data_IF_922554211309
#
_entry.id   IF_922554211309
#
_cell.length_a   1.000
_cell.length_b   1.000
_cell.length_c   1.000
_cell.angle_alpha   90.00
_cell.angle_beta   90.00
_cell.angle_gamma   90.00
#
_symmetry.space_group_name_H-M   'P 1'
#
loop_
_entity.id
_entity.type
_entity.pdbx_description
1 polymer ?
#
# COMPACT_ATOMS: atom_id res chain seq x y z
N UNK A 1 48.18 -34.17 54.33
CA UNK A 1 47.62 -32.84 54.65
C UNK A 1 48.33 -31.94 53.74
N UNK A 2 47.84 -32.63 52.01
CA UNK A 2 48.40 -30.89 51.56
C UNK A 2 46.85 -30.41 50.73
N UNK A 3 46.90 -29.42 50.95
CA UNK A 3 45.68 -28.85 50.67
C UNK A 3 45.54 -28.57 49.09
N UNK A 4 44.79 -28.39 48.35
CA UNK A 4 43.58 -28.61 47.03
C UNK A 4 43.51 -26.57 47.38
N UNK A 5 43.52 -25.97 46.55
CA UNK A 5 43.67 -24.93 46.06
C UNK A 5 42.80 -25.03 44.97
N UNK A 6 41.32 -24.62 44.73
CA UNK A 6 40.66 -24.28 44.01
C UNK A 6 40.77 -23.37 43.64
N UNK A 7 40.92 -23.06 41.78
CA UNK A 7 40.73 -21.58 41.12
C UNK A 7 39.17 -21.39 40.51
N UNK A 8 38.78 -20.56 41.16
CA UNK A 8 37.06 -20.18 40.72
C UNK A 8 37.62 -19.60 39.37
N UNK A 9 37.18 -19.83 38.23
CA UNK A 9 36.88 -18.96 36.99
C UNK A 9 35.55 -18.07 37.39
N UNK A 10 35.68 -17.13 36.93
CA UNK A 10 34.41 -16.07 37.09
C UNK A 10 34.10 -15.54 35.73
N UNK A 11 32.68 -16.18 35.34
CA UNK A 11 32.13 -16.33 33.99
C UNK A 11 32.00 -15.01 33.93
N UNK A 12 32.33 -14.32 32.67
CA UNK A 12 31.40 -13.02 32.76
C UNK A 12 30.67 -13.02 31.44
N UNK A 13 29.32 -12.23 32.29
CA UNK A 13 28.35 -12.28 32.31
C UNK A 13 28.42 -10.99 31.11
N UNK A 14 27.81 -11.45 29.94
CA UNK A 14 27.67 -10.50 28.77
C UNK A 14 27.05 -9.40 28.80
N UNK A 15 26.60 -7.93 29.57
CA UNK A 15 25.93 -7.57 29.57
C UNK A 15 24.80 -7.12 28.23
N UNK A 16 23.22 -7.24 28.27
CA UNK A 16 22.58 -7.62 27.16
C UNK A 16 22.93 -5.53 26.61
N UNK A 17 22.97 -5.21 25.95
CA UNK A 17 23.16 -4.01 25.45
C UNK A 17 21.52 -3.60 25.43
N UNK A 18 21.45 -2.96 26.01
CA UNK A 18 19.56 -1.96 25.77
C UNK A 18 19.61 -1.79 24.73
N UNK A 19 19.00 -2.46 23.92
CA UNK A 19 18.23 -1.12 22.53
C UNK A 19 17.81 0.10 22.89
N UNK A 20 18.27 1.01 22.53
CA UNK A 20 17.92 2.04 22.49
C UNK A 20 16.23 2.26 22.05
N UNK A 21 15.00 2.12 22.64
CA UNK A 21 13.70 2.46 22.48
C UNK A 21 14.03 3.46 21.44
N UNK A 22 13.03 3.34 20.75
CA UNK A 22 12.90 4.57 19.55
C UNK A 22 12.71 5.74 20.55
N UNK A 23 13.09 6.97 19.98
CA UNK A 23 12.51 8.32 20.71
C UNK A 23 11.17 8.40 20.72
N UNK A 24 9.65 8.12 21.81
CA UNK A 24 8.79 8.52 21.67
C UNK A 24 8.64 10.02 21.53
N UNK A 25 7.39 10.45 20.64
CA UNK A 25 7.55 12.20 20.62
C UNK A 25 6.79 11.77 22.10
N UNK A 26 8.14 13.67 22.84
CA UNK A 26 6.92 13.94 23.62
C UNK A 26 6.01 15.01 23.79
N UNK A 27 5.78 15.62 22.86
CA UNK A 27 4.56 16.54 22.35
C UNK A 27 4.00 15.96 21.24
N UNK A 28 2.49 16.24 21.19
CA UNK A 28 2.45 16.44 19.86
C UNK A 28 2.40 17.36 18.89
N UNK A 29 3.03 18.82 19.39
CA UNK A 29 3.44 19.74 18.73
C UNK A 29 5.00 19.44 18.08
N UNK A 30 5.89 18.14 17.68
CA UNK A 30 6.45 17.94 17.40
C UNK A 30 6.22 17.83 15.81
N UNK A 31 5.31 17.51 15.46
CA UNK A 31 4.57 17.39 14.44
C UNK A 31 4.25 18.91 13.97
N UNK A 32 5.01 19.45 12.81
CA UNK A 32 4.24 20.63 12.00
C UNK A 32 3.54 20.86 10.97
N UNK A 33 3.35 19.46 10.29
CA UNK A 33 2.60 20.06 8.68
C UNK A 33 1.05 19.93 9.31
N UNK A 34 0.73 19.78 7.98
CA UNK A 34 -0.90 20.18 7.57
C UNK A 34 -1.59 18.82 8.25
N UNK A 35 -1.14 17.39 8.45
CA UNK A 35 -1.75 16.64 8.60
C UNK A 35 -2.48 16.39 10.12
N UNK A 36 -3.69 15.43 9.68
CA UNK A 36 -4.26 15.53 11.23
C UNK A 36 -3.83 14.03 12.31
N UNK A 37 -3.49 14.29 13.62
CA UNK A 37 -2.60 13.09 14.30
C UNK A 37 -3.85 12.37 14.72
N UNK A 38 -3.80 10.98 14.57
CA UNK A 38 -4.84 10.27 15.74
C UNK A 38 -3.59 9.44 16.65
N UNK A 39 -3.81 8.66 17.55
CA UNK A 39 -3.07 7.52 18.25
C UNK A 39 -3.75 6.79 18.86
N UNK A 40 -2.96 5.75 18.90
CA UNK A 40 -3.55 3.85 19.25
C UNK A 40 -4.33 3.56 18.32
N UNK A 41 -5.03 2.53 18.45
CA UNK A 41 -5.64 1.47 17.96
C UNK A 41 -7.11 2.27 17.29
N UNK A 42 -7.53 1.98 16.37
CA UNK A 42 -8.68 1.95 15.94
C UNK A 42 -9.99 1.30 16.49
N UNK A 43 -10.75 1.43 16.19
CA UNK A 43 -12.65 0.61 16.68
C UNK A 43 -12.68 0.32 15.42
N UNK A 44 -13.16 -1.34 15.47
CA UNK A 44 -13.39 -2.39 14.10
C UNK A 44 -15.00 -1.79 13.62
N UNK A 45 -15.37 -1.36 12.27
CA UNK A 45 -16.59 -1.04 11.87
C UNK A 45 -16.73 -2.48 10.98
N UNK A 46 -15.92 -2.87 10.24
CA UNK A 46 -16.29 -3.66 9.26
C UNK A 46 -15.10 -5.05 9.77
N UNK A 47 -15.29 -6.07 10.39
CA UNK A 47 -14.62 -7.42 10.64
C UNK A 47 -13.53 -7.87 9.44
N UNK A 48 -14.24 -7.91 8.28
CA UNK A 48 -13.46 -8.50 7.26
C UNK A 48 -14.30 -7.69 5.66
N UNK A 49 -13.51 -7.21 4.99
CA UNK A 49 -14.52 -7.07 3.77
C UNK A 49 -14.39 -8.06 2.51
N UNK A 50 -13.61 -9.16 2.94
CA UNK A 50 -13.62 -10.25 1.85
C UNK A 50 -12.96 -11.59 3.29
N UNK A 51 -13.79 -13.01 2.54
CA UNK A 51 -13.32 -14.04 2.85
C UNK A 51 -12.53 -14.92 2.52
N UNK A 52 -11.33 -15.17 2.07
CA UNK A 52 -10.61 -15.98 0.80
C UNK A 52 -10.71 -17.65 1.65
N UNK A 53 -11.38 -18.31 0.28
CA UNK A 53 -12.04 -19.42 0.85
C UNK A 53 -10.98 -20.23 0.58
N UNK A 54 -9.58 -20.08 0.39
CA UNK A 54 -8.65 -21.09 -0.10
C UNK A 54 -7.31 -20.10 0.75
N UNK A 55 -6.62 -21.15 1.47
CA UNK A 55 -5.40 -20.12 2.22
C UNK A 55 -5.82 -19.74 3.30
N UNK A 56 -4.07 -18.69 3.73
CA UNK A 56 -4.55 -18.17 5.13
C UNK A 56 -4.88 -16.48 4.81
N UNK A 57 -5.63 -16.27 4.65
CA UNK A 57 -5.55 -14.59 4.55
C UNK A 57 -5.70 -14.24 6.01
N UNK A 58 -4.97 -12.95 5.36
CA UNK A 58 -5.38 -11.64 6.57
C UNK A 58 -6.49 -11.15 6.62
N UNK A 59 -7.18 -10.73 7.73
CA UNK A 59 -8.26 -10.34 7.66
C UNK A 59 -8.47 -8.55 7.26
N UNK A 60 -9.22 -8.28 6.27
CA UNK A 60 -9.25 -7.18 5.77
C UNK A 60 -10.28 -6.34 6.51
N UNK A 61 -10.37 -5.67 7.51
CA UNK A 61 -10.76 -4.61 8.28
C UNK A 61 -10.76 -3.66 7.95
N UNK A 62 -11.78 -3.10 8.76
CA UNK A 62 -11.96 -1.93 8.17
C UNK A 62 -12.44 -0.80 9.80
N UNK A 63 -11.76 0.16 9.90
CA UNK A 63 -11.83 0.95 11.06
C UNK A 63 -12.31 2.07 11.44
N UNK A 64 -12.35 2.81 11.98
CA UNK A 64 -12.62 3.92 12.35
C UNK A 64 -11.98 4.97 13.55
N UNK A 65 -11.17 5.92 13.38
CA UNK A 65 -10.46 6.22 14.75
C UNK A 65 -10.46 8.00 14.75
N UNK A 66 -10.90 8.51 15.47
CA UNK A 66 -10.90 9.76 15.73
C UNK A 66 -9.46 10.35 16.06
N UNK A 67 -9.10 11.84 15.12
CA UNK A 67 -7.84 12.84 15.50
C UNK A 67 -7.98 13.10 16.93
N UNK A 68 -6.71 14.28 17.60
CA UNK A 68 -6.59 15.51 18.49
C UNK A 68 -7.58 16.14 18.29
N UNK A 69 -7.97 16.54 17.03
CA UNK A 69 -8.87 17.66 16.58
C UNK A 69 -10.64 17.04 16.63
N UNK A 70 -10.87 16.01 16.78
CA UNK A 70 -12.05 15.46 16.65
C UNK A 70 -12.32 15.40 15.90
N UNK A 71 -12.21 15.22 14.39
CA UNK A 71 -12.46 14.55 13.39
C UNK A 71 -12.27 13.26 13.34
N UNK A 72 -13.30 12.02 12.68
CA UNK A 72 -13.15 10.46 12.16
C UNK A 72 -12.41 10.41 11.22
N UNK A 73 -11.80 9.35 10.69
CA UNK A 73 -11.32 8.99 10.20
C UNK A 73 -11.29 7.45 9.57
N UNK A 74 -11.72 6.74 8.31
CA UNK A 74 -11.88 5.59 7.94
C UNK A 74 -10.64 5.06 7.26
N UNK A 75 -10.02 4.04 8.59
CA UNK A 75 -9.03 2.87 7.99
C UNK A 75 -8.45 2.15 7.65
N UNK A 76 -7.78 1.38 6.68
CA UNK A 76 -7.14 1.80 6.44
C UNK A 76 -7.06 2.90 5.37
N UNK A 77 -8.17 2.98 4.46
CA UNK A 77 -8.77 4.43 3.46
C UNK A 77 -10.23 3.82 3.81
N UNK A 78 -11.06 5.13 3.01
CA UNK A 78 -12.55 4.74 2.17
C UNK A 78 -12.14 4.25 1.12
N UNK A 79 -12.49 2.84 0.75
CA UNK A 79 -13.15 2.52 -0.61
C UNK A 79 -14.25 1.72 -0.99
N UNK A 80 -14.02 1.17 -2.47
CA UNK A 80 -14.99 0.79 -3.33
C UNK A 80 -15.10 -0.74 -3.11
N UNK A 81 -14.21 -1.32 -2.32
CA UNK A 81 -14.47 -3.21 -2.37
C UNK A 81 -15.33 -3.44 -2.78
N UNK A 82 -16.83 -3.29 -2.28
CA UNK A 82 -18.23 -3.82 -1.80
C UNK A 82 -19.09 -3.36 -3.27
N UNK A 83 -18.98 -2.17 -3.18
CA UNK A 83 -19.38 -1.07 -4.32
C UNK A 83 -19.00 -1.40 -6.21
N UNK A 84 -18.06 -1.98 -6.30
CA UNK A 84 -17.26 -1.31 -7.83
C UNK A 84 -16.83 -2.94 -8.44
N UNK A 85 -17.11 -2.56 -9.44
CA UNK A 85 -16.69 -3.74 -10.27
C UNK A 85 -15.13 -4.14 -9.86
N UNK A 86 -15.27 -5.56 -9.43
CA UNK A 86 -14.14 -6.32 -9.40
C UNK A 86 -13.09 -6.66 -11.08
N UNK A 87 -12.37 -6.55 -10.44
CA UNK A 87 -10.95 -6.78 -12.09
C UNK A 87 -11.17 -8.30 -12.41
N UNK A 88 -10.83 -8.45 -13.32
CA UNK A 88 -10.56 -9.88 -13.90
C UNK A 88 -9.15 -10.58 -13.21
N UNK A 89 -9.53 -11.47 -12.69
CA UNK A 89 -8.06 -11.90 -11.96
C UNK A 89 -7.04 -12.46 -13.37
N UNK A 90 -5.96 -11.91 -13.41
CA UNK A 90 -4.94 -12.95 -13.78
C UNK A 90 -4.14 -13.92 -12.88
N UNK A 91 -4.19 -14.09 -11.98
CA UNK A 91 -4.22 -15.08 -10.67
C UNK A 91 -4.70 -14.54 -9.31
N UNK A 92 -5.41 -15.68 -8.73
CA UNK A 92 -6.31 -15.53 -7.17
C UNK A 92 -5.99 -17.09 -7.04
N UNK A 93 -4.91 -16.52 -4.92
CA UNK A 93 -5.21 -17.92 -4.71
C UNK A 93 -6.16 -18.35 -4.01
N UNK A 94 -7.20 -17.31 -3.30
CA UNK A 94 -8.58 -17.63 -2.64
C UNK A 94 -9.26 -18.33 -4.19
N UNK A 95 -9.71 -18.05 -5.32
CA UNK A 95 -10.65 -18.64 -5.72
C UNK A 95 -9.94 -19.64 -6.37
N UNK A 96 -8.28 -20.09 -6.68
CA UNK A 96 -8.03 -21.40 -7.01
C UNK A 96 -7.77 -21.13 -8.11
N UNK A 97 -7.87 -19.67 -8.73
CA UNK A 97 -7.49 -19.39 -9.78
C UNK A 97 -6.36 -19.44 -10.24
N UNK A 98 -5.32 -20.29 -10.90
CA UNK A 98 -3.76 -19.72 -10.76
C UNK A 98 -2.88 -20.23 -12.13
N UNK A 99 -3.15 -19.91 -13.02
CA UNK A 99 -2.23 -20.31 -14.07
C UNK A 99 -1.01 -19.32 -14.50
N UNK A 100 -0.06 -20.30 -14.60
CA UNK A 100 1.24 -20.62 -14.59
C UNK A 100 2.08 -19.43 -15.71
N UNK A 101 1.13 -18.79 -16.52
CA UNK A 101 1.58 -17.95 -17.15
C UNK A 101 0.31 -17.21 -18.13
N UNK A 102 0.31 -15.83 -18.98
CA UNK A 102 -0.65 -15.92 -19.43
C UNK A 102 -1.21 -16.51 -20.60
N UNK A 103 -0.78 -17.64 -21.33
CA UNK A 103 -1.57 -18.55 -22.49
C UNK A 103 -2.60 -19.43 -21.67
N UNK A 104 -2.66 -19.56 -20.51
CA UNK A 104 -3.96 -19.80 -19.59
C UNK A 104 -4.92 -18.72 -19.36
N UNK A 105 -4.54 -17.55 -19.75
CA UNK A 105 -5.72 -16.64 -19.01
C UNK A 105 -6.78 -16.48 -20.29
N UNK A 106 -7.74 -16.26 -20.10
CA UNK A 106 -8.88 -16.11 -21.40
C UNK A 106 -8.83 -14.75 -21.40
N UNK A 107 -8.14 -13.96 -21.98
CA UNK A 107 -8.16 -12.22 -22.09
C UNK A 107 -9.26 -11.86 -23.10
N UNK A 108 -10.14 -12.97 -23.78
CA UNK A 108 -11.20 -12.84 -24.71
C UNK A 108 -12.38 -12.41 -23.64
N UNK A 109 -12.16 -12.75 -22.34
CA UNK A 109 -13.46 -13.19 -21.35
C UNK A 109 -13.40 -11.64 -20.59
N UNK A 110 -12.48 -10.53 -20.48
CA UNK A 110 -12.16 -9.99 -19.78
C UNK A 110 -13.48 -8.56 -20.18
N UNK A 111 -13.91 -8.67 -19.88
CA UNK A 111 -14.85 -7.53 -19.66
C UNK A 111 -14.47 -5.72 -20.27
N UNK A 112 -15.26 -5.26 -21.43
CA UNK A 112 -14.44 -3.72 -21.55
C UNK A 112 -15.43 -2.73 -20.88
N UNK A 113 -14.90 -2.09 -20.37
CA UNK A 113 -15.58 -0.62 -19.45
C UNK A 113 -15.44 0.43 -20.69
N UNK A 114 -16.84 0.72 -21.24
CA UNK A 114 -16.76 1.81 -22.08
C UNK A 114 -16.57 3.12 -21.49
N UNK A 115 -15.52 3.93 -21.88
CA UNK A 115 -15.29 5.58 -21.28
C UNK A 115 -15.67 6.40 -21.98
N UNK A 116 -14.81 6.23 -23.45
CA UNK A 116 -15.11 6.95 -24.77
C UNK A 116 -15.91 6.04 -25.84
N UNK A 117 -17.29 6.23 -26.18
CA UNK A 117 -17.65 5.26 -27.42
C UNK A 117 -17.08 5.24 -28.98
N UNK A 118 -16.07 6.55 -28.73
CA UNK A 118 -15.08 6.30 -30.34
C UNK A 118 -13.52 6.05 -29.77
N UNK A 119 -13.21 5.47 -28.35
CA UNK A 119 -12.20 5.25 -28.03
C UNK A 119 -11.55 3.69 -28.79
N UNK A 120 -9.83 3.65 -28.49
CA UNK A 120 -9.00 2.35 -28.37
C UNK A 120 -9.64 1.51 -27.21
N UNK A 121 -9.94 0.32 -27.42
CA UNK A 121 -9.59 -0.55 -26.82
C UNK A 121 -8.23 -0.77 -26.00
N UNK A 122 -7.87 -0.59 -24.75
CA UNK A 122 -6.90 -0.55 -23.62
C UNK A 122 -6.86 -1.57 -22.35
N UNK A 123 -5.66 -2.10 -22.83
CA UNK A 123 -5.89 -3.82 -21.78
C UNK A 123 -4.78 -3.32 -20.53
N UNK A 124 -5.27 -2.99 -19.61
CA UNK A 124 -4.29 -3.05 -18.58
C UNK A 124 -3.74 -4.67 -17.74
N UNK A 125 -2.51 -4.73 -17.45
CA UNK A 125 -2.14 -5.42 -16.34
C UNK A 125 -1.92 -4.96 -15.22
N UNK A 126 -2.02 -5.29 -14.36
CA UNK A 126 -1.96 -4.83 -12.49
C UNK A 126 -1.39 -5.71 -11.88
N UNK A 127 -0.74 -5.37 -10.77
CA UNK A 127 -0.17 -6.02 -9.37
C UNK A 127 -0.43 -4.55 -8.27
N UNK A 128 -0.88 -5.29 -7.13
CA UNK A 128 -0.78 -4.23 -5.82
C UNK A 128 -0.53 -5.20 -5.15
N UNK A 129 0.74 -4.06 -4.21
CA UNK A 129 0.71 -4.62 -2.83
C UNK A 129 0.05 -3.87 -1.87
N UNK A 130 -1.14 -3.87 -1.23
CA UNK A 130 -2.38 -4.89 -1.30
C UNK A 130 -3.14 -4.48 -2.51
N UNK A 131 -3.99 -3.36 -2.09
CA UNK A 131 -5.04 -3.15 -2.93
C UNK A 131 -5.11 -2.17 -4.06
N UNK A 132 -6.36 -2.02 -4.89
CA UNK A 132 -6.01 -0.76 -5.96
C UNK A 132 -7.43 -0.60 -6.20
N UNK A 133 -8.07 1.09 -6.54
CA UNK A 133 -9.03 1.50 -7.47
C UNK A 133 -8.61 1.73 -8.83
N UNK A 134 -9.13 1.13 -9.78
CA UNK A 134 -8.53 1.86 -11.19
C UNK A 134 -9.57 3.03 -11.67
N UNK A 135 -9.18 4.21 -11.90
CA UNK A 135 -10.13 5.22 -12.68
C UNK A 135 -8.91 5.48 -13.50
N UNK A 136 -10.12 5.97 -15.17
CA UNK A 136 -9.95 6.20 -16.97
C UNK A 136 -10.84 7.18 -16.65
N UNK A 137 -10.37 8.65 -16.96
CA UNK A 137 -11.31 9.94 -17.03
C UNK A 137 -12.11 10.03 -15.96
N UNK A 138 -12.01 9.41 -14.52
CA UNK A 138 -13.14 9.33 -13.48
C UNK A 138 -13.74 8.65 -13.53
N UNK A 139 -14.28 7.68 -14.52
CA UNK A 139 -15.35 6.32 -14.90
C UNK A 139 -14.50 5.07 -13.94
N UNK A 140 -15.16 4.66 -12.94
CA UNK A 140 -14.30 3.19 -12.40
C UNK A 140 -14.25 2.15 -13.50
N UNK A 141 -13.48 1.74 -13.62
CA UNK A 141 -13.05 0.30 -14.36
C UNK A 141 -12.82 -0.22 -13.58
N UNK A 142 -12.24 -0.77 -12.36
CA UNK A 142 -12.29 -1.97 -11.45
C UNK A 142 -11.57 -1.49 -10.26
N UNK A 143 -11.74 -2.51 -9.38
CA UNK A 143 -10.70 -2.21 -8.29
C UNK A 143 -10.31 -4.00 -7.94
N UNK A 144 -9.84 -4.30 -7.03
CA UNK A 144 -8.39 -6.01 -6.94
C UNK A 144 -9.41 -6.24 -6.32
N UNK A 145 -9.66 -7.65 -6.21
CA UNK A 145 -10.46 -8.86 -6.10
C UNK A 145 -9.57 -9.81 -4.55
N UNK A 146 -8.73 -9.00 -4.06
CA UNK A 146 -8.27 -9.31 -3.17
C UNK A 146 -7.82 -7.84 -2.11
N UNK A 147 -8.44 -7.66 -1.15
CA UNK A 147 -8.33 -6.05 -0.03
C UNK A 147 -6.91 -6.38 0.19
N UNK A 148 -6.21 -7.65 1.20
CA UNK A 148 -5.11 -7.43 1.65
C UNK A 148 -4.23 -8.43 1.57
N UNK A 149 -4.41 -9.59 1.93
CA UNK A 149 -3.99 -11.36 1.29
C UNK A 149 -4.67 -12.36 0.84
N UNK A 150 -4.76 -13.31 -0.03
CA UNK A 150 -3.51 -13.45 -0.23
C UNK A 150 -3.45 -12.91 -2.05
N UNK A 151 -1.89 -12.78 -2.14
CA UNK A 151 -1.46 -11.83 -3.23
C UNK A 151 -2.18 -12.01 -4.20
N UNK A 152 -2.49 -11.20 -5.52
CA UNK A 152 -3.17 -11.48 -6.48
C UNK A 152 -2.75 -10.50 -7.70
N UNK A 153 -2.95 -10.78 -8.98
CA UNK A 153 -2.67 -9.80 -10.14
C UNK A 153 -4.54 -10.09 -10.99
N UNK A 154 -4.53 -8.86 -11.77
CA UNK A 154 -5.32 -8.45 -12.22
C UNK A 154 -5.42 -7.70 -13.69
N UNK A 155 -6.31 -8.15 -14.43
CA UNK A 155 -6.64 -7.66 -15.98
C UNK A 155 -7.61 -6.66 -16.55
N UNK A 156 -7.50 -5.75 -16.72
CA UNK A 156 -8.92 -5.10 -16.90
C UNK A 156 -8.67 -4.36 -18.86
N UNK A 157 -9.77 -4.01 -18.77
CA UNK A 157 -10.03 -3.65 -20.50
C UNK A 157 -11.10 -2.32 -20.09
N UNK A 158 -10.40 -1.67 -21.16
CA UNK A 158 -11.42 -0.09 -21.02
C UNK A 158 -11.13 0.38 -22.22
N UNK A 159 -12.51 0.98 -22.56
CA UNK A 159 -12.11 2.17 -23.89
C UNK A 159 -12.20 3.52 -24.42
N UNK A 160 -11.17 3.75 -24.77
CA UNK A 160 -11.35 5.46 -24.46
C UNK A 160 -10.25 6.01 -25.36
N UNK A 161 -10.33 7.29 -25.46
CA UNK A 161 -9.86 8.11 -26.65
C UNK A 161 -8.62 9.10 -25.77
N UNK A 162 -7.33 8.85 -26.98
CA UNK A 162 -6.52 9.63 -26.16
C UNK A 162 -6.11 11.26 -26.61
N UNK A 163 -5.87 12.17 -25.64
CA UNK A 163 -5.34 11.96 -24.52
C UNK A 163 -6.10 11.68 -23.22
N UNK A 164 -5.71 10.85 -22.23
CA UNK A 164 -6.61 10.24 -21.21
C UNK A 164 -5.73 10.50 -19.78
N UNK A 165 -6.49 10.49 -18.81
CA UNK A 165 -6.31 10.27 -17.15
C UNK A 165 -6.43 9.16 -16.85
N UNK A 166 -5.28 8.84 -16.09
CA UNK A 166 -5.56 7.49 -15.41
C UNK A 166 -5.22 7.68 -13.83
N UNK A 167 -6.38 7.27 -13.03
CA UNK A 167 -6.38 7.97 -11.62
C UNK A 167 -6.50 6.42 -10.73
N UNK A 168 -5.61 5.95 -10.21
CA UNK A 168 -5.47 5.45 -8.75
C UNK A 168 -5.42 5.33 -7.53
N UNK A 169 -6.28 4.96 -6.51
CA UNK A 169 -6.23 4.68 -5.44
C UNK A 169 -5.25 3.28 -4.99
N UNK A 170 -4.63 3.45 -3.99
CA UNK A 170 -3.73 2.41 -3.53
C UNK A 170 -3.68 2.29 -2.24
N UNK A 171 -3.96 1.39 -1.66
CA UNK A 171 -4.13 0.88 0.16
C UNK A 171 -3.26 0.07 0.25
N UNK A 172 -1.66 0.25 1.30
CA UNK A 172 -1.19 -0.71 1.80
C UNK A 172 -2.11 -1.10 3.22
N UNK A 173 -3.30 -2.48 3.13
CA UNK A 173 -3.84 -2.86 4.35
C UNK A 173 -3.25 -2.95 5.59
N UNK A 174 -3.84 -2.66 6.29
CA UNK A 174 -3.50 -3.19 7.81
C UNK A 174 -4.14 -3.97 8.56
N UNK A 175 -3.57 -4.66 9.68
CA UNK A 175 -3.92 -6.20 10.19
C UNK A 175 -4.46 -5.15 11.40
N UNK A 176 -3.89 -4.38 12.18
CA UNK A 176 -3.76 -3.41 13.03
C UNK A 176 -4.79 -2.07 13.18
N UNK A 177 -5.80 -2.05 12.78
CA UNK A 177 -6.07 -0.54 12.67
C UNK A 177 -6.32 0.28 13.33
N UNK A 178 -5.62 1.08 12.47
CA UNK A 178 -5.47 2.93 13.15
C UNK A 178 -3.92 3.38 13.21
N UNK A 179 -2.77 1.93 13.10
CA UNK A 179 -1.77 1.82 13.70
C UNK A 179 -0.69 1.25 12.20
N UNK A 180 -1.15 1.09 11.13
CA UNK A 180 -0.30 0.58 10.01
C UNK A 180 0.48 -0.72 10.10
N UNK A 181 0.27 -1.54 10.50
CA UNK A 181 0.88 -2.55 11.09
C UNK A 181 0.41 -3.93 10.93
N UNK A 182 1.23 -5.34 10.28
CA UNK A 182 0.63 -6.36 10.53
C UNK A 182 1.49 -7.48 11.73
N UNK A 183 1.03 -8.63 11.83
CA UNK A 183 2.06 -9.54 12.94
C UNK A 183 3.08 -10.14 11.28
N UNK A 184 4.04 -9.58 11.24
CA UNK A 184 5.26 -10.39 10.13
C UNK A 184 6.59 -9.64 10.85
N UNK A 185 7.51 -10.52 10.19
CA UNK A 185 9.10 -10.46 11.37
C UNK A 185 9.15 -10.78 11.99
N UNK A 186 8.36 -11.49 12.78
CA UNK A 186 8.30 -12.07 14.26
C UNK A 186 7.82 -10.70 14.88
N UNK A 187 7.21 -9.62 14.52
CA UNK A 187 6.59 -9.06 15.64
C UNK A 187 5.25 -8.78 15.11
N UNK A 188 4.46 -8.55 16.08
CA UNK A 188 2.82 -8.52 16.13
C UNK A 188 2.93 -7.12 15.52
N UNK A 189 3.22 -6.41 15.55
CA UNK A 189 3.15 -4.46 15.27
C UNK A 189 4.12 -4.46 14.63
N UNK A 190 4.42 -4.90 13.54
CA UNK A 190 5.49 -4.21 12.38
C UNK A 190 4.46 -3.84 11.14
N UNK A 191 5.23 -2.86 10.20
CA UNK A 191 4.79 -1.95 9.33
C UNK A 191 4.70 -2.50 8.32
N UNK A 192 3.55 -2.91 7.77
CA UNK A 192 3.55 -3.38 6.04
C UNK A 192 4.87 -3.02 5.17
N UNK A 193 3.89 -3.22 3.89
CA UNK A 193 4.83 -2.58 2.56
C UNK A 193 4.34 -2.99 1.38
N UNK A 194 3.73 -1.71 1.14
CA UNK A 194 2.85 -1.37 -0.11
C UNK A 194 3.73 -1.24 -1.72
N UNK A 195 2.90 -0.77 -2.59
CA UNK A 195 3.75 -1.11 -3.69
C UNK A 195 2.61 -1.33 -5.44
N UNK A 196 2.62 -0.20 -6.25
CA UNK A 196 1.91 -0.67 -7.21
C UNK A 196 2.72 -0.75 -8.45
N UNK A 197 2.47 -1.59 -9.67
CA UNK A 197 3.10 -2.18 -11.13
C UNK A 197 2.03 -1.99 -11.53
N UNK A 198 1.98 -1.44 -12.76
CA UNK A 198 0.95 -1.86 -14.00
C UNK A 198 1.65 -1.27 -15.75
N UNK A 199 1.22 -2.18 -16.67
CA UNK A 199 1.26 -2.17 -18.09
C UNK A 199 0.05 -1.85 -18.81
N UNK A 200 0.01 -0.91 -19.66
CA UNK A 200 -1.02 -1.05 -20.84
C UNK A 200 -0.53 -1.27 -22.11
N UNK A 201 -1.46 -1.76 -22.84
CA UNK A 201 -1.24 -1.99 -24.35
C UNK A 201 -0.96 -1.47 -25.09
N UNK A 202 -1.08 0.38 -24.71
CA UNK A 202 -0.86 1.61 -25.37
C UNK A 202 0.71 1.56 -25.52
N UNK A 203 1.05 1.34 -24.20
CA UNK A 203 2.55 1.04 -24.00
C UNK A 203 2.92 2.28 -22.84
N UNK A 204 1.89 2.73 -22.38
CA UNK A 204 1.77 3.34 -20.95
C UNK A 204 2.24 2.46 -19.78
N UNK A 205 3.34 2.68 -18.88
CA UNK A 205 3.83 2.25 -17.77
C UNK A 205 4.00 2.50 -16.49
N UNK A 206 3.74 2.18 -15.26
CA UNK A 206 4.45 2.84 -14.40
C UNK A 206 5.68 3.32 -14.25
N UNK A 207 6.25 4.54 -13.65
CA UNK A 207 7.40 4.62 -13.43
C UNK A 207 7.39 5.97 -13.05
N UNK A 208 8.56 6.91 -12.49
CA UNK A 208 9.02 8.03 -11.67
C UNK A 208 8.04 9.46 -12.74
N UNK A 209 7.72 9.38 -13.74
CA UNK A 209 6.56 10.39 -14.11
C UNK A 209 5.05 10.34 -13.81
N UNK A 210 5.20 9.42 -13.10
CA UNK A 210 3.68 8.90 -12.76
C UNK A 210 3.66 10.47 -11.58
N UNK A 211 2.35 10.81 -10.63
CA UNK A 211 2.67 11.49 -9.61
C UNK A 211 1.97 10.49 -8.14
N UNK A 212 2.29 10.55 -7.49
CA UNK A 212 1.95 9.91 -6.22
C UNK A 212 1.74 10.55 -4.62
N UNK A 213 0.69 11.05 -4.26
CA UNK A 213 0.47 11.81 -2.89
C UNK A 213 -0.44 10.51 -2.09
N UNK A 214 0.52 10.51 -0.79
CA UNK A 214 0.07 9.89 0.47
C UNK A 214 -0.94 10.90 0.90
N UNK A 215 -2.01 10.04 1.58
CA UNK A 215 -3.23 10.50 2.56
C UNK A 215 -3.32 10.24 3.95
N UNK A 216 -2.49 8.93 4.58
CA UNK A 216 -2.47 8.20 5.76
C UNK A 216 -0.93 7.37 5.62
N UNK A 217 -0.27 8.17 6.64
CA UNK A 217 1.07 7.37 6.76
C UNK A 217 1.04 6.92 8.66
N UNK A 218 1.46 5.62 8.33
CA UNK A 218 1.33 5.25 9.93
C UNK A 218 2.23 3.53 9.91
N UNK A 219 2.71 3.51 10.87
CA UNK A 219 3.32 3.95 12.53
C UNK A 219 4.23 5.18 12.36
N UNK A 220 3.96 5.88 13.11
CA UNK A 220 4.82 6.90 13.63
C UNK A 220 5.28 6.90 14.53
N UNK A 221 6.42 6.66 15.95
CA UNK A 221 6.61 6.90 16.82
C UNK A 221 7.12 8.06 17.55
N UNK A 222 8.02 8.67 16.58
CA UNK A 222 8.34 10.02 17.15
C UNK A 222 8.09 11.11 15.97
N UNK A 223 6.74 11.77 16.21
CA UNK A 223 6.29 12.73 15.63
C UNK A 223 7.33 13.70 14.97
N UNK A 224 8.71 13.79 15.34
CA UNK A 224 9.94 14.82 14.99
C UNK A 224 10.56 14.32 13.29
N UNK A 225 10.53 12.99 13.51
CA UNK A 225 10.75 12.04 12.40
C UNK A 225 10.23 13.17 10.62
N UNK A 226 8.86 13.59 10.78
CA UNK A 226 7.87 13.70 9.74
C UNK A 226 8.24 15.09 8.94
N UNK A 227 8.50 15.37 7.89
CA UNK A 227 8.71 16.68 7.17
C UNK A 227 7.73 17.40 6.19
N UNK A 228 6.99 17.91 6.41
CA UNK A 228 6.44 18.73 4.76
C UNK A 228 6.99 19.63 4.55
N UNK A 229 6.89 19.80 2.71
CA UNK A 229 7.87 20.70 1.84
C UNK A 229 7.17 20.79 0.92
N UNK A 230 6.28 21.93 0.60
CA UNK A 230 5.19 21.94 -0.36
C UNK A 230 4.50 20.55 0.08
N UNK A 231 3.91 20.14 -1.56
CA UNK A 231 3.00 19.10 -1.37
C UNK A 231 3.72 17.66 -0.82
N UNK A 232 5.04 17.58 -0.99
CA UNK A 232 6.38 16.37 -0.20
C UNK A 232 5.43 16.48 1.02
N UNK A 233 5.10 14.91 1.65
CA UNK A 233 4.60 14.34 2.95
C UNK A 233 6.08 13.39 2.93
N UNK A 234 6.96 13.64 4.30
CA UNK A 234 8.45 12.81 4.06
C UNK A 234 7.90 12.33 5.50
N UNK A 235 8.42 11.13 5.39
CA UNK A 235 8.12 9.72 6.32
C UNK A 235 9.83 9.04 6.58
N UNK A 236 10.63 9.01 5.57
CA UNK A 236 12.29 8.40 5.31
C UNK A 236 12.68 9.22 6.62
N UNK A 237 12.52 9.36 7.82
CA UNK A 237 13.43 9.32 9.10
C UNK A 237 12.89 8.83 9.96
N UNK A 238 11.47 8.62 9.84
CA UNK A 238 11.02 7.39 10.83
C UNK A 238 11.47 6.01 10.68
N UNK A 239 11.47 5.21 11.93
CA UNK A 239 11.57 4.01 12.50
C UNK A 239 10.34 3.53 11.35
N UNK A 240 11.05 1.81 10.52
CA UNK A 240 10.53 1.16 9.69
C UNK A 240 9.97 0.10 10.75
N UNK A 241 10.76 0.10 12.05
CA UNK A 241 11.09 -1.08 12.96
C UNK A 241 10.21 -1.96 13.59
N UNK A 242 9.48 -2.87 13.49
CA UNK A 242 8.63 -3.20 14.50
C UNK A 242 8.83 -3.22 15.41
N UNK A 243 7.58 -3.24 16.62
CA UNK A 243 7.48 -2.56 17.94
C UNK A 243 6.77 -4.29 18.26
N UNK A 244 6.67 -4.15 19.83
CA UNK A 244 6.29 -5.32 20.51
C UNK A 244 4.30 -5.07 20.74
N UNK A 245 4.46 -3.79 20.79
CA UNK A 245 2.81 -3.15 20.96
C UNK A 245 2.48 -1.83 20.00
N UNK A 246 1.25 -1.38 19.41
CA UNK A 246 1.07 0.04 18.68
C UNK A 246 0.31 0.65 19.44
N UNK A 247 0.15 0.66 20.74
CA UNK A 247 -0.92 1.70 21.86
C UNK A 247 0.01 3.22 21.56
N UNK A 248 0.76 3.31 21.30
CA UNK A 248 1.86 4.47 21.31
C UNK A 248 1.94 5.21 19.98
N UNK A 249 1.64 4.66 19.01
CA UNK A 249 1.88 4.96 17.50
C UNK A 249 0.76 5.77 17.06
N UNK A 250 1.44 7.27 16.70
CA UNK A 250 0.58 7.82 15.93
C UNK A 250 0.62 7.80 14.48
N UNK A 251 -1.09 7.85 14.20
CA UNK A 251 -1.09 8.22 12.48
C UNK A 251 -1.62 9.41 12.12
N UNK A 252 -1.00 9.89 10.98
CA UNK A 252 -1.60 11.43 10.18
C UNK A 252 -2.10 11.20 9.00
N UNK A 253 -3.17 11.95 9.01
CA UNK A 253 -4.30 11.78 8.30
C UNK A 253 -4.20 12.97 6.89
N UNK A 254 -4.74 12.43 6.12
CA UNK A 254 -5.00 13.91 4.87
C UNK A 254 -6.81 13.78 4.23
N UNK A 255 -7.25 14.76 4.18
CA UNK A 255 -8.23 14.78 3.47
C UNK A 255 -7.90 14.39 1.93
N UNK A 256 -8.71 13.72 1.15
CA UNK A 256 -8.63 13.33 -0.09
C UNK A 256 -9.21 14.67 -0.91
N UNK A 257 -8.96 14.90 -1.67
CA UNK A 257 -9.26 16.00 -2.50
C UNK A 257 -10.92 15.05 -3.05
N UNK A 258 -11.62 16.20 -3.42
CA UNK A 258 -12.92 15.62 -3.77
C UNK A 258 -12.46 16.10 -5.44
N UNK A 259 -13.24 14.84 -6.22
CA UNK A 259 -12.94 14.99 -7.90
C UNK A 259 -11.57 14.19 -8.01
N UNK A 260 -10.46 13.84 -6.98
CA UNK A 260 -9.08 13.67 -7.30
C UNK A 260 -8.95 12.88 -8.58
N UNK A 261 -10.10 11.54 -9.10
CA UNK A 261 -9.76 10.58 -9.73
C UNK A 261 -10.39 11.03 -11.53
N UNK A 262 -11.20 12.41 -11.66
CA UNK A 262 -11.61 13.06 -12.70
C UNK A 262 -10.46 13.56 -13.61
N UNK A 263 -11.03 13.27 -15.08
CA UNK A 263 -10.04 13.71 -15.72
C UNK A 263 -9.19 15.02 -15.89
N UNK A 264 -10.13 16.45 -15.08
CA UNK A 264 -9.70 18.00 -15.11
C UNK A 264 -9.13 18.12 -13.98
N UNK A 265 -9.37 16.94 -13.04
CA UNK A 265 -8.49 17.47 -11.86
C UNK A 265 -6.55 17.67 -12.08
N UNK A 266 -6.24 19.05 -11.67
CA UNK A 266 -5.10 19.43 -11.50
C UNK A 266 -4.32 18.62 -10.38
N UNK A 267 -3.51 17.84 -10.55
CA UNK A 267 -2.20 17.29 -10.28
C UNK A 267 -1.11 18.03 -10.07
N UNK A 268 -1.30 19.44 -11.22
CA UNK A 268 0.56 19.79 -11.25
C UNK A 268 0.94 19.81 -10.19
N UNK A 269 0.75 20.01 -8.72
CA UNK A 269 1.68 20.08 -7.69
C UNK A 269 1.61 18.82 -7.02
N UNK A 270 1.04 17.84 -7.14
CA UNK A 270 1.43 16.49 -6.53
C UNK A 270 2.90 16.01 -6.77
N UNK A 271 3.86 15.54 -6.14
CA UNK A 271 5.40 15.15 -6.03
C UNK A 271 5.19 13.77 -7.20
N UNK A 272 6.03 13.69 -7.92
CA UNK A 272 6.35 12.30 -8.65
C UNK A 272 6.48 11.23 -8.08
N UNK A 273 5.72 10.42 -8.44
CA UNK A 273 6.12 8.61 -7.69
C UNK A 273 8.00 8.03 -7.50
N UNK A 274 7.40 7.94 -6.39
CA UNK A 274 9.22 6.92 -5.72
C UNK A 274 9.06 5.39 -6.46
N UNK A 275 10.07 5.63 -7.47
CA UNK A 275 9.88 3.86 -7.85
C UNK A 275 10.65 2.95 -7.11
N UNK A 276 10.37 1.68 -7.01
CA UNK A 276 11.19 0.59 -5.99
C UNK A 276 11.66 -0.66 -6.80
N UNK A 277 12.07 -1.39 -6.26
CA UNK A 277 12.64 -2.34 -6.81
C UNK A 277 11.94 -3.60 -6.70
N UNK A 278 11.82 -4.93 -7.13
CA UNK A 278 11.30 -6.38 -6.97
C UNK A 278 11.67 -6.49 -5.44
N UNK A 279 12.83 -6.07 -5.25
CA UNK A 279 13.41 -6.58 -4.39
C UNK A 279 13.24 -5.94 -2.49
N UNK A 280 12.96 -4.88 -2.79
CA UNK A 280 12.49 -3.79 -2.07
C UNK A 280 10.88 -4.04 -1.19
N UNK A 281 10.31 -4.65 -2.66
CA UNK A 281 8.68 -4.77 -2.56
C UNK A 281 8.75 -6.37 -2.16
N UNK A 282 9.65 -7.23 -2.64
CA UNK A 282 9.56 -8.46 -2.16
C UNK A 282 8.73 -9.98 -2.60
N UNK A 283 8.58 -9.66 -4.19
CA UNK A 283 7.64 -9.95 -4.97
C UNK A 283 8.38 -11.52 -5.33
N UNK A 284 9.51 -11.73 -5.16
CA UNK A 284 10.24 -12.73 -5.59
C UNK A 284 9.43 -13.96 -5.65
N UNK A 285 8.75 -14.15 -4.54
CA UNK A 285 8.19 -15.17 -3.76
C UNK A 285 6.64 -15.66 -4.31
N UNK A 286 6.09 -14.53 -4.86
CA UNK A 286 4.88 -14.14 -5.02
C UNK A 286 4.76 -14.73 -6.70
N UNK A 287 4.20 -15.90 -6.59
CA UNK A 287 3.20 -16.62 -7.85
C UNK A 287 2.43 -15.41 -8.97
N UNK A 288 1.24 -14.80 -7.89
CA UNK A 288 0.45 -13.85 -8.65
C UNK A 288 1.52 -12.59 -9.25
N UNK A 289 2.50 -12.35 -9.08
CA UNK A 289 3.57 -11.56 -9.74
C UNK A 289 4.42 -11.99 -10.99
N UNK A 290 4.91 -13.17 -10.17
CA UNK A 290 6.29 -14.10 -11.09
C UNK A 290 5.74 -14.55 -12.37
N UNK A 291 4.45 -15.13 -12.12
CA UNK A 291 3.75 -15.99 -13.43
C UNK A 291 3.77 -14.85 -14.51
N UNK A 292 3.65 -13.66 -14.51
CA UNK A 292 3.16 -12.59 -15.80
C UNK A 292 4.32 -11.58 -15.18
N UNK A 293 5.31 -11.69 -14.76
CA UNK A 293 6.17 -10.69 -14.88
C UNK A 293 6.94 -9.97 -16.38
N UNK A 294 6.70 -10.91 -16.73
CA UNK A 294 6.73 -10.19 -18.64
C UNK A 294 5.85 -9.17 -18.93
N UNK A 295 4.74 -8.92 -18.24
CA UNK A 295 3.46 -8.33 -18.41
C UNK A 295 3.80 -6.84 -17.20
N UNK A 296 4.93 -7.25 -16.51
CA UNK A 296 5.30 -6.09 -15.35
C UNK A 296 6.70 -5.69 -15.70
N UNK A 297 7.45 -5.78 -14.89
CA UNK A 297 9.35 -5.40 -15.51
C UNK A 297 9.48 -5.43 -16.58
N UNK A 298 9.21 -7.23 -17.34
CA UNK A 298 9.44 -7.13 -18.75
C UNK A 298 9.02 -6.70 -19.58
N UNK A 299 7.48 -5.78 -19.38
CA UNK A 299 7.37 -4.68 -20.17
C UNK A 299 8.21 -3.07 -20.03
N UNK A 300 8.89 -3.25 -18.83
CA UNK A 300 9.91 -1.98 -18.33
C UNK A 300 8.99 -1.38 -17.37
N UNK A 301 7.63 -1.57 -17.01
CA UNK A 301 7.03 -0.99 -15.54
C UNK A 301 7.99 -1.48 -13.97
N UNK A 302 7.89 -0.26 -13.57
CA UNK A 302 8.21 -0.27 -12.62
C UNK A 302 7.53 -0.08 -11.52
N UNK A 303 7.62 -0.58 -10.30
CA UNK A 303 6.91 -0.28 -8.91
C UNK A 303 7.29 0.93 -8.65
N UNK A 304 6.13 1.93 -8.20
CA UNK A 304 5.69 2.93 -7.41
C UNK A 304 5.03 2.87 -6.59
N UNK A 305 5.24 4.09 -6.00
CA UNK A 305 4.51 4.55 -4.16
C UNK A 305 4.97 6.03 -4.59
N UNK A 306 4.33 6.70 -3.00
CA UNK A 306 4.75 7.58 -2.25
C UNK A 306 5.99 7.80 -2.34
N UNK A 307 6.55 8.46 -1.20
CA UNK A 307 8.21 8.85 -1.02
C UNK A 307 8.20 7.99 0.01
N UNK A 308 7.50 6.76 0.85
CA UNK A 308 7.33 5.68 1.25
C UNK A 308 6.80 4.97 1.10
N UNK A 309 7.36 3.40 0.83
CA UNK A 309 6.41 2.01 0.57
C UNK A 309 6.04 1.43 1.93
N UNK A 310 6.85 1.93 2.98
CA UNK A 310 6.54 0.73 4.43
C UNK A 310 5.44 1.85 5.30
N UNK A 311 5.32 2.80 5.09
CA UNK A 311 4.53 3.94 6.04
C UNK A 311 3.57 4.35 5.48
N UNK A 312 3.42 4.85 3.75
CA UNK A 312 2.51 5.77 3.79
C UNK A 312 1.38 4.79 3.30
N UNK A 313 -0.03 4.26 3.63
CA UNK A 313 -0.61 3.01 3.82
C UNK A 313 -1.91 3.61 2.83
N UNK A 314 -1.91 4.95 2.69
CA UNK A 314 -2.87 5.43 1.77
C UNK A 314 -2.28 6.53 0.56
N UNK A 315 -2.10 6.14 -0.68
CA UNK A 315 -1.49 6.68 -1.67
C UNK A 315 -2.52 6.89 -2.71
N UNK A 316 -2.53 7.89 -3.28
CA UNK A 316 -3.20 8.18 -4.85
C UNK A 316 -2.33 9.16 -6.20
N UNK A 317 -2.24 7.96 -7.24
CA UNK A 317 -1.60 8.10 -8.03
C UNK A 317 -2.24 8.57 -9.65
N UNK A 318 -1.63 9.49 -9.71
CA UNK A 318 -2.13 10.04 -11.26
C UNK A 318 -1.41 10.05 -12.75
N UNK A 319 -1.66 9.46 -13.77
CA UNK A 319 -0.59 10.31 -14.71
C UNK A 319 -1.18 10.41 -15.80
N UNK A 320 -1.10 11.24 -16.74
CA UNK A 320 -1.90 11.79 -17.82
C UNK A 320 -0.91 11.21 -19.15
N UNK A 321 -2.42 10.27 -20.01
CA UNK A 321 -1.37 9.64 -21.21
C UNK A 321 -1.88 10.81 -22.27
N UNK A 322 -0.70 10.95 -23.38
CA UNK A 322 -0.30 11.18 -24.42
C UNK A 322 -0.93 11.14 -25.70
#
# INVERSE_FOLDING_TARGET
>A
MKLLAISLTMLAIAGCSKSNLPVTSSSLSDYQGSGFISQGPAKTIVKSLYECERGRARIAGVGEVDDVKGNTWTVPSVNHFESAPISTDLHNECTGFRPDNLSQVNLGAVPVVEVDADGDVITGYIFADNYFELYINGVMVGVDSVPFTQFNSSVVKFKVKKPYSIAVRVIDWEENLGLGTESNRGSDYHPGDGGFIASFSDGTITNADWQAQTYYTAPVYDLACLKESGQVRQSSACTTKGQDNGLSAYAIHWKTPNNWQAESFDSSNWPAATTYTESVIGVDNKNAYMNFREKFAGAGAEFIWSTNVVLDNQVLLRYQVK
#
